data_IF_559263569966
#
_entry.id   IF_559263569966
#
_cell.length_a   1.000
_cell.length_b   1.000
_cell.length_c   1.000
_cell.angle_alpha   90.00
_cell.angle_beta   90.00
_cell.angle_gamma   90.00
#
_symmetry.space_group_name_H-M   'P 1'
#
loop_
_entity.id
_entity.type
_entity.pdbx_description
1 polymer ?
#
# COMPACT_ATOMS: atom_id res chain seq x y z
N UNK A 1 -48.52 32.77 23.26
CA UNK A 1 -48.08 33.03 24.53
C UNK A 1 -47.89 31.40 24.61
N UNK A 2 -46.22 31.27 24.62
CA UNK A 2 -45.52 30.20 25.19
C UNK A 2 -46.30 29.10 25.83
N UNK A 3 -47.30 28.56 26.13
CA UNK A 3 -47.62 27.74 27.08
C UNK A 3 -46.43 26.79 27.88
N UNK A 4 -46.20 27.04 28.88
CA UNK A 4 -45.02 26.47 29.52
C UNK A 4 -45.09 24.92 29.10
N UNK A 5 -44.11 24.08 28.62
CA UNK A 5 -44.65 22.77 28.47
C UNK A 5 -44.71 22.02 30.16
N UNK A 6 -45.54 21.19 30.47
CA UNK A 6 -45.57 20.50 31.63
C UNK A 6 -44.63 19.44 31.37
N UNK A 7 -43.28 19.22 32.29
CA UNK A 7 -43.11 17.94 32.92
C UNK A 7 -43.40 17.26 33.13
N UNK A 8 -43.58 15.40 32.78
CA UNK A 8 -44.75 15.04 33.30
C UNK A 8 -43.69 13.44 33.61
N UNK A 9 -42.58 13.29 33.34
CA UNK A 9 -41.40 12.03 33.51
C UNK A 9 -40.54 12.74 33.43
N UNK A 10 -39.47 11.83 33.27
CA UNK A 10 -38.16 11.54 32.86
C UNK A 10 -37.76 10.11 32.28
N UNK A 11 -36.84 10.14 31.38
CA UNK A 11 -36.32 9.30 30.88
C UNK A 11 -35.35 8.42 32.02
N UNK A 12 -35.85 7.00 32.11
CA UNK A 12 -35.28 5.90 33.14
C UNK A 12 -34.35 5.71 32.54
N UNK A 13 -34.27 4.95 31.56
CA UNK A 13 -33.41 4.16 30.70
C UNK A 13 -33.45 4.18 29.00
N UNK A 14 -32.42 3.86 28.52
CA UNK A 14 -32.51 4.16 26.78
C UNK A 14 -31.49 2.78 26.62
N UNK A 15 -32.19 2.04 25.83
CA UNK A 15 -30.75 1.16 25.14
C UNK A 15 -31.47 1.24 23.45
N UNK A 16 -30.38 1.72 22.75
CA UNK A 16 -30.41 2.26 21.08
C UNK A 16 -30.73 3.45 21.01
N UNK A 17 -31.83 4.04 20.41
CA UNK A 17 -31.80 5.61 19.99
C UNK A 17 -33.75 6.19 19.48
N UNK A 18 -33.86 7.39 20.44
CA UNK A 18 -35.19 7.54 20.45
C UNK A 18 -35.00 9.00 20.53
N UNK A 19 -36.24 9.41 20.24
CA UNK A 19 -36.64 11.14 20.07
C UNK A 19 -38.25 11.43 20.74
N UNK A 20 -37.96 12.32 21.02
CA UNK A 20 -39.53 13.37 21.34
C UNK A 20 -39.72 14.61 20.81
N UNK A 21 -40.70 14.54 19.75
CA UNK A 21 -41.02 15.44 18.94
C UNK A 21 -41.84 16.34 19.55
N UNK A 22 -41.83 17.40 19.88
CA UNK A 22 -42.45 18.50 20.50
C UNK A 22 -43.93 18.94 19.30
N UNK A 23 -45.17 19.59 20.25
CA UNK A 23 -46.09 20.06 19.06
C UNK A 23 -45.72 20.77 17.87
N UNK A 24 -44.48 21.26 17.87
CA UNK A 24 -44.24 22.34 16.84
C UNK A 24 -43.58 21.94 15.90
N UNK A 25 -43.14 20.62 15.98
CA UNK A 25 -42.56 19.47 15.50
C UNK A 25 -41.26 19.18 15.51
N UNK A 26 -40.38 20.55 16.05
CA UNK A 26 -39.33 20.01 16.87
C UNK A 26 -38.99 18.43 17.45
N UNK A 27 -38.12 17.87 16.89
CA UNK A 27 -37.36 16.79 17.53
C UNK A 27 -35.82 16.48 18.09
N UNK A 28 -35.84 16.44 19.28
CA UNK A 28 -34.70 15.90 20.45
C UNK A 28 -34.17 14.70 20.53
N UNK A 29 -33.36 13.66 20.33
CA UNK A 29 -32.78 13.39 21.04
C UNK A 29 -32.78 13.17 22.59
N UNK A 30 -33.94 12.00 22.83
CA UNK A 30 -33.67 11.67 24.48
C UNK A 30 -32.29 10.76 25.05
N UNK A 31 -31.99 10.95 26.21
CA UNK A 31 -30.82 10.87 27.44
C UNK A 31 -31.70 10.46 28.39
N UNK A 32 -31.02 9.44 28.99
CA UNK A 32 -31.25 9.33 30.44
C UNK A 32 -31.49 10.39 31.28
N UNK A 33 -32.47 10.82 32.16
CA UNK A 33 -32.45 11.74 32.46
C UNK A 33 -32.83 13.16 31.70
N UNK A 34 -33.50 13.12 30.77
CA UNK A 34 -34.43 13.60 30.03
C UNK A 34 -35.36 13.76 30.24
N UNK A 35 -35.95 15.34 30.90
CA UNK A 35 -37.17 15.14 30.81
C UNK A 35 -38.80 14.81 29.75
N UNK A 36 -39.25 14.22 29.73
CA UNK A 36 -40.75 14.49 28.92
C UNK A 36 -41.65 15.21 29.18
N UNK A 37 -42.39 15.87 27.98
CA UNK A 37 -43.71 16.84 28.53
C UNK A 37 -44.73 16.27 27.75
N UNK A 38 -46.01 16.84 28.49
CA UNK A 38 -46.83 17.08 27.62
C UNK A 38 -47.26 17.58 26.19
N UNK A 39 -48.25 16.22 25.57
CA UNK A 39 -48.33 16.52 24.27
C UNK A 39 -47.43 16.15 23.54
N UNK A 40 -46.07 15.43 23.73
CA UNK A 40 -44.85 15.47 22.97
C UNK A 40 -45.31 13.73 22.59
N UNK A 41 -44.50 13.22 21.30
CA UNK A 41 -44.95 12.07 20.83
C UNK A 41 -42.75 11.53 20.99
N UNK A 42 -43.00 10.42 21.72
CA UNK A 42 -42.00 9.61 21.78
C UNK A 42 -41.54 8.68 20.04
N UNK A 43 -40.39 8.72 19.85
CA UNK A 43 -40.54 7.82 18.35
C UNK A 43 -39.19 7.17 19.09
N UNK A 44 -39.19 6.02 18.95
CA UNK A 44 -38.02 4.80 18.65
C UNK A 44 -37.01 4.02 17.55
N UNK A 45 -35.97 3.89 17.49
CA UNK A 45 -35.53 3.36 16.15
C UNK A 45 -35.59 1.78 16.24
N UNK A 46 -35.57 1.23 15.19
CA UNK A 46 -35.38 -0.38 15.43
C UNK A 46 -34.67 -0.73 16.22
N UNK A 47 -34.88 -2.06 17.11
CA UNK A 47 -34.30 -2.43 18.16
C UNK A 47 -33.98 -1.93 19.36
N UNK A 48 -34.52 -0.58 19.78
CA UNK A 48 -34.46 0.44 20.90
C UNK A 48 -35.47 -0.08 21.47
N UNK A 49 -34.70 0.03 23.42
CA UNK A 49 -35.84 0.12 24.38
C UNK A 49 -35.40 1.26 24.97
N UNK A 50 -36.79 1.99 25.78
CA UNK A 50 -36.63 3.11 26.07
C UNK A 50 -37.58 2.70 27.29
N UNK A 51 -37.34 2.95 28.75
CA UNK A 51 -38.81 3.57 29.73
C UNK A 51 -38.21 4.50 30.43
N UNK A 52 -39.76 5.17 30.57
CA UNK A 52 -39.84 6.32 30.79
C UNK A 52 -40.88 6.14 32.48
N UNK A 53 -40.14 6.83 32.92
CA UNK A 53 -41.01 7.57 34.53
C UNK A 53 -41.72 8.51 35.26
N UNK A 54 -42.52 8.07 35.70
CA UNK A 54 -43.76 9.30 35.61
C UNK A 54 -43.96 9.70 36.42
N UNK A 55 -44.57 11.14 37.41
CA UNK A 55 -44.17 11.51 38.66
C UNK A 55 -45.36 10.78 39.78
N UNK A 56 -46.16 9.68 39.29
CA UNK A 56 -47.08 9.17 39.95
C UNK A 56 -46.76 8.07 40.24
N UNK A 57 -44.99 7.60 39.89
CA UNK A 57 -44.50 6.17 39.78
C UNK A 57 -44.76 5.35 39.35
N UNK A 58 -45.42 5.61 38.41
CA UNK A 58 -45.65 4.23 37.37
C UNK A 58 -44.49 4.45 35.99
N UNK A 59 -43.95 3.30 35.49
CA UNK A 59 -42.98 3.59 34.36
C UNK A 59 -44.12 2.76 33.11
N UNK A 60 -43.18 3.26 31.45
CA UNK A 60 -43.87 2.62 30.40
C UNK A 60 -42.50 2.40 29.72
N UNK A 61 -42.82 1.21 29.12
CA UNK A 61 -41.63 0.98 28.63
C UNK A 61 -41.91 0.82 27.01
N UNK A 62 -41.28 1.24 25.77
CA UNK A 62 -41.36 1.10 24.90
C UNK A 62 -39.98 0.09 24.45
N UNK A 63 -40.54 -0.65 23.05
CA UNK A 63 -39.32 -1.57 22.28
C UNK A 63 -40.11 -1.53 21.06
N UNK A 64 -38.82 -1.60 20.42
CA UNK A 64 -38.29 -1.58 19.32
C UNK A 64 -38.74 -0.25 18.04
N UNK A 65 -39.29 -0.02 17.14
CA UNK A 65 -39.85 1.05 16.28
C UNK A 65 -41.21 1.31 16.57
N UNK A 66 -41.38 1.81 17.61
CA UNK A 66 -42.64 2.29 18.20
C UNK A 66 -42.78 3.93 18.34
N UNK A 67 -43.90 4.40 18.90
CA UNK A 67 -44.16 5.83 18.40
C UNK A 67 -45.19 5.98 19.56
N UNK A 68 -45.52 6.80 20.56
CA UNK A 68 -46.22 7.09 21.64
C UNK A 68 -46.57 8.40 22.12
N UNK A 69 -47.67 8.69 21.82
CA UNK A 69 -48.11 10.45 22.78
C UNK A 69 -48.62 9.90 23.71
N UNK A 70 -47.91 11.20 24.60
CA UNK A 70 -47.64 11.21 25.76
C UNK A 70 -49.06 12.77 26.13
N UNK A 71 -50.42 11.72 26.33
CA UNK A 71 -51.74 12.53 26.22
C UNK A 71 -52.34 11.83 27.50
N UNK A 72 -53.33 12.70 28.07
CA UNK A 72 -54.46 12.53 29.18
C UNK A 72 -54.65 10.96 29.03
N UNK A 73 -54.58 10.18 27.91
CA UNK A 73 -54.96 8.93 27.89
C UNK A 73 -54.17 7.64 28.80
N UNK A 74 -52.68 8.50 28.55
CA UNK A 74 -51.67 8.02 29.02
C UNK A 74 -51.40 7.74 30.27
N UNK A 75 -52.12 8.33 31.19
CA UNK A 75 -52.33 8.93 32.49
C UNK A 75 -53.40 8.54 33.50
N UNK A 76 -54.39 8.08 32.50
CA UNK A 76 -55.77 7.60 32.89
C UNK A 76 -55.64 5.79 33.69
N UNK A 77 -54.46 5.65 33.73
CA UNK A 77 -53.69 4.36 34.25
C UNK A 77 -54.09 3.91 35.54
N UNK A 78 -55.25 4.99 36.26
CA UNK A 78 -55.80 4.53 37.53
C UNK A 78 -57.09 3.22 37.20
N UNK A 79 -56.75 2.23 36.64
CA UNK A 79 -57.28 0.93 36.55
C UNK A 79 -56.49 -0.28 36.23
N UNK A 80 -55.31 -0.41 36.32
CA UNK A 80 -54.39 -1.43 35.91
C UNK A 80 -54.05 -1.59 37.67
N UNK A 81 -53.82 -1.08 38.15
CA UNK A 81 -53.42 -1.69 39.64
C UNK A 81 -54.43 -1.75 41.06
N UNK A 82 -55.64 -1.58 40.32
CA UNK A 82 -56.76 -2.47 41.11
C UNK A 82 -57.97 -3.54 40.43
N UNK A 83 -57.15 -4.06 39.69
CA UNK A 83 -57.57 -5.41 38.64
C UNK A 83 -56.49 -6.38 38.57
N UNK A 84 -55.18 -6.19 39.01
CA UNK A 84 -54.45 -7.20 38.95
C UNK A 84 -55.09 -7.68 40.58
N UNK A 85 -54.65 -6.88 41.80
CA UNK A 85 -54.56 -7.08 42.52
C UNK A 85 -55.86 -8.17 43.45
N UNK A 86 -57.23 -8.32 42.21
CA UNK A 86 -58.53 -9.28 42.22
C UNK A 86 -57.68 -10.76 41.79
N UNK A 87 -56.71 -10.91 40.95
CA UNK A 87 -56.34 -11.69 40.52
C UNK A 87 -55.42 -13.49 41.10
N UNK A 88 -55.19 -12.60 42.50
CA UNK A 88 -54.09 -13.14 43.36
C UNK A 88 -54.44 -13.15 44.73
N UNK A 89 -55.94 -13.24 44.79
CA UNK A 89 -56.52 -13.58 46.48
C UNK A 89 -56.77 -15.09 46.93
N UNK A 90 -56.30 -16.05 45.99
CA UNK A 90 -56.65 -17.20 45.86
C UNK A 90 -56.04 -18.57 44.95
N UNK A 91 -54.79 -18.34 44.53
CA UNK A 91 -54.38 -20.21 44.28
C UNK A 91 -52.96 -19.44 44.23
N UNK A 92 -52.07 -20.69 44.57
CA UNK A 92 -50.99 -20.70 45.17
C UNK A 92 -49.94 -20.83 43.82
N UNK A 93 -50.92 -21.73 42.98
CA UNK A 93 -50.45 -21.99 41.87
C UNK A 93 -50.43 -20.85 40.26
N UNK A 94 -51.59 -19.98 40.78
CA UNK A 94 -51.93 -18.50 40.21
C UNK A 94 -50.27 -17.66 40.70
N UNK A 95 -49.83 -17.73 41.91
CA UNK A 95 -48.68 -17.08 42.35
C UNK A 95 -47.68 -17.46 41.40
N UNK A 96 -47.53 -18.44 41.31
CA UNK A 96 -46.30 -18.91 41.10
C UNK A 96 -45.92 -18.83 39.69
N UNK A 97 -46.77 -19.41 38.95
CA UNK A 97 -47.12 -18.94 37.50
C UNK A 97 -47.04 -17.34 37.46
N UNK A 98 -47.38 -16.56 37.68
CA UNK A 98 -47.26 -15.27 37.71
C UNK A 98 -45.73 -14.85 37.82
N UNK A 99 -45.37 -15.53 38.92
CA UNK A 99 -43.86 -14.89 39.22
C UNK A 99 -42.80 -15.22 38.23
N UNK A 100 -43.24 -16.83 37.81
CA UNK A 100 -42.30 -17.68 36.33
C UNK A 100 -42.32 -16.70 34.99
N UNK A 101 -43.39 -16.06 35.17
CA UNK A 101 -43.41 -14.75 33.37
C UNK A 101 -42.66 -14.03 34.37
N UNK A 102 -42.78 -13.67 35.36
CA UNK A 102 -41.88 -12.32 35.74
C UNK A 102 -40.36 -12.50 35.48
N UNK A 103 -39.66 -13.57 35.97
CA UNK A 103 -38.45 -14.23 35.82
C UNK A 103 -38.00 -14.75 34.67
N UNK A 104 -38.76 -14.48 33.68
CA UNK A 104 -38.55 -15.03 31.72
C UNK A 104 -38.18 -16.81 32.21
N UNK A 105 -38.58 -17.28 33.29
CA UNK A 105 -38.87 -19.15 33.02
C UNK A 105 -40.03 -19.41 32.03
N UNK A 106 -39.89 -21.00 31.80
CA UNK A 106 -40.88 -21.68 30.54
C UNK A 106 -41.57 -22.21 31.80
N UNK A 107 -43.14 -21.96 31.51
CA UNK A 107 -44.01 -21.89 32.54
C UNK A 107 -44.17 -23.82 32.29
N UNK A 108 -43.49 -24.11 31.66
CA UNK A 108 -43.62 -25.57 30.93
C UNK A 108 -42.99 -26.60 32.17
N UNK A 109 -42.53 -25.77 32.86
CA UNK A 109 -41.42 -26.73 34.36
C UNK A 109 -42.42 -26.55 35.51
N UNK A 110 -43.58 -26.14 35.39
CA UNK A 110 -44.00 -25.63 37.24
C UNK A 110 -45.12 -26.02 37.19
N UNK A 111 -45.82 -26.55 36.02
CA UNK A 111 -46.94 -27.82 36.52
C UNK A 111 -46.54 -29.15 36.58
N UNK A 112 -47.03 -29.44 37.48
CA UNK A 112 -47.36 -31.27 37.46
C UNK A 112 -48.25 -31.84 36.48
N UNK A 113 -47.36 -33.25 35.77
CA UNK A 113 -47.75 -33.88 34.51
C UNK A 113 -48.92 -34.30 35.60
N UNK A 114 -50.43 -33.97 34.89
CA UNK A 114 -51.47 -35.28 35.14
C UNK A 114 -51.55 -36.81 35.24
N UNK A 115 -51.43 -37.83 36.25
CA UNK A 115 -51.59 -38.78 36.37
C UNK A 115 -52.79 -39.36 35.23
N UNK A 116 -52.30 -40.82 34.48
CA UNK A 116 -53.16 -41.24 34.00
C UNK A 116 -54.08 -41.40 34.14
N UNK A 117 -55.39 -41.74 32.77
CA UNK A 117 -55.38 -42.33 31.64
C UNK A 117 -56.28 -42.95 31.68
N UNK A 118 -57.58 -43.57 30.56
CA UNK A 118 -58.16 -44.61 30.53
C UNK A 118 -58.97 -44.35 29.04
N UNK A 119 -58.29 -44.16 27.86
CA UNK A 119 -58.73 -44.72 26.57
C UNK A 119 -57.01 -44.34 25.86
N UNK A 120 -56.84 -44.88 25.40
CA UNK A 120 -55.55 -45.08 24.89
C UNK A 120 -55.06 -44.74 23.42
N UNK A 121 -54.30 -43.23 23.33
CA UNK A 121 -53.03 -43.45 21.86
C UNK A 121 -52.32 -42.09 22.15
N UNK A 122 -50.74 -42.34 22.63
CA UNK A 122 -50.40 -40.82 21.52
C UNK A 122 -50.38 -39.56 22.51
N UNK A 123 -49.42 -39.39 23.21
CA UNK A 123 -49.10 -38.12 23.74
C UNK A 123 -48.35 -37.22 22.67
N UNK A 124 -49.61 -36.31 22.03
CA UNK A 124 -48.86 -35.05 22.11
C UNK A 124 -49.83 -34.11 23.11
N UNK A 125 -49.36 -33.66 24.05
CA UNK A 125 -49.65 -32.90 25.09
C UNK A 125 -48.88 -31.37 24.93
N UNK A 126 -48.70 -30.82 24.37
CA UNK A 126 -48.28 -29.53 23.78
C UNK A 126 -49.47 -28.53 24.37
N UNK A 127 -49.39 -27.99 25.37
CA UNK A 127 -50.16 -26.79 26.42
C UNK A 127 -49.70 -25.52 25.27
N UNK A 128 -51.23 -25.42 24.52
CA UNK A 128 -51.40 -24.04 23.87
C UNK A 128 -51.78 -22.92 24.82
N UNK A 129 -51.16 -22.12 25.43
CA UNK A 129 -51.36 -21.01 25.89
C UNK A 129 -51.83 -19.95 25.04
N UNK A 130 -51.93 -18.86 25.07
CA UNK A 130 -52.71 -17.41 24.55
C UNK A 130 -51.84 -16.34 25.16
N UNK A 131 -50.77 -16.10 25.11
CA UNK A 131 -50.33 -14.47 26.02
C UNK A 131 -51.31 -13.58 25.39
N UNK A 132 -52.48 -13.13 25.28
CA UNK A 132 -53.14 -11.98 25.06
C UNK A 132 -52.62 -10.57 25.50
N UNK A 133 -51.53 -10.22 24.57
CA UNK A 133 -50.64 -8.82 24.39
C UNK A 133 -51.29 -8.06 25.14
N UNK A 134 -53.10 -7.49 24.66
CA UNK A 134 -53.80 -6.55 25.24
C UNK A 134 -55.44 -6.72 23.79
N UNK A 135 -56.04 -6.64 24.24
CA UNK A 135 -57.36 -6.95 23.88
C UNK A 135 -58.09 -5.36 23.89
N UNK A 136 -58.20 -4.67 22.75
CA UNK A 136 -58.46 -3.02 21.75
C UNK A 136 -60.04 -3.18 20.62
N UNK A 137 -60.75 -3.83 21.43
CA UNK A 137 -62.00 -3.75 21.17
C UNK A 137 -63.24 -3.81 21.88
N UNK A 138 -64.13 -3.17 22.45
CA UNK A 138 -65.51 -3.16 23.05
C UNK A 138 -66.21 -3.53 21.54
N UNK A 139 -66.73 -5.23 21.55
CA UNK A 139 -67.58 -5.92 20.90
C UNK A 139 -68.91 -6.23 21.56
N UNK A 140 -69.65 -5.39 21.20
CA UNK A 140 -71.03 -5.87 22.04
C UNK A 140 -71.09 -7.64 21.76
N UNK A 141 -71.63 -8.46 22.67
CA UNK A 141 -71.30 -9.77 22.91
C UNK A 141 -72.30 -10.08 21.81
N UNK A 142 -72.03 -10.45 20.64
CA UNK A 142 -72.92 -11.60 19.72
C UNK A 142 -72.94 -12.82 20.52
N UNK A 143 -74.36 -12.86 21.17
CA UNK A 143 -74.73 -14.38 21.32
C UNK A 143 -75.04 -15.39 20.99
N UNK A 144 -74.57 -16.27 20.38
CA UNK A 144 -74.06 -17.48 19.86
C UNK A 144 -75.00 -18.27 20.02
N UNK A 145 -76.45 -18.53 19.67
CA UNK A 145 -76.93 -19.81 19.87
C UNK A 145 -76.23 -21.41 18.98
N UNK A 146 -76.17 -22.18 20.22
CA UNK A 146 -75.62 -23.43 19.73
C UNK A 146 -76.94 -24.38 18.97
N UNK A 147 -77.05 -24.14 17.66
CA UNK A 147 -78.08 -25.18 17.14
C UNK A 147 -77.36 -26.77 17.13
N UNK A 148 -78.17 -27.54 17.74
CA UNK A 148 -77.55 -28.83 17.65
C UNK A 148 -77.25 -29.44 16.45
N UNK A 149 -76.92 -29.46 15.31
CA UNK A 149 -76.77 -30.06 14.23
C UNK A 149 -75.19 -30.48 14.28
N UNK A 150 -74.53 -31.89 14.41
CA UNK A 150 -73.41 -31.87 13.87
C UNK A 150 -73.22 -31.99 12.44
N UNK A 151 -72.37 -30.64 12.49
CA UNK A 151 -71.33 -30.26 11.19
C UNK A 151 -69.55 -31.46 11.90
N UNK A 152 -70.07 -31.99 10.85
CA UNK A 152 -68.54 -32.53 10.81
C UNK A 152 -67.68 -31.49 10.15
N UNK A 153 -66.51 -30.88 11.08
CA UNK A 153 -65.60 -29.97 10.88
C UNK A 153 -64.77 -30.83 10.11
N UNK A 154 -65.29 -29.82 8.27
CA UNK A 154 -63.97 -30.78 7.75
C UNK A 154 -62.50 -30.43 8.11
N UNK A 155 -61.48 -31.36 8.09
CA UNK A 155 -60.66 -30.52 8.15
C UNK A 155 -60.24 -29.96 7.32
N UNK A 156 -59.99 -28.15 7.30
CA UNK A 156 -58.84 -27.69 6.22
C UNK A 156 -58.02 -28.42 5.61
N UNK A 157 -57.73 -28.77 4.49
CA UNK A 157 -56.90 -28.76 4.08
C UNK A 157 -55.45 -28.27 4.88
N UNK A 158 -54.89 -28.56 5.81
CA UNK A 158 -53.29 -28.34 6.27
C UNK A 158 -52.76 -28.44 4.62
N UNK A 159 -52.45 -26.85 4.34
CA UNK A 159 -51.63 -26.49 3.33
C UNK A 159 -50.25 -27.17 3.59
N UNK A 160 -49.71 -28.28 2.90
CA UNK A 160 -47.85 -29.03 3.02
C UNK A 160 -47.64 -27.72 2.04
N UNK A 161 -46.82 -27.16 2.49
CA UNK A 161 -46.23 -25.96 1.84
C UNK A 161 -45.23 -27.01 0.88
N UNK A 162 -45.42 -26.98 -0.28
CA UNK A 162 -44.43 -27.27 -1.67
C UNK A 162 -43.18 -26.71 -1.35
N UNK A 163 -42.41 -27.75 -1.23
CA UNK A 163 -40.85 -27.35 -1.21
C UNK A 163 -40.46 -26.34 -2.90
N UNK A 164 -40.49 -25.47 -2.46
CA UNK A 164 -40.22 -24.71 -3.70
C UNK A 164 -38.11 -24.30 -4.33
N UNK A 165 -38.07 -24.74 -5.07
CA UNK A 165 -36.16 -24.56 -4.76
C UNK A 165 -35.86 -23.40 -5.89
N UNK A 166 -34.99 -22.34 -5.37
CA UNK A 166 -34.77 -21.52 -5.82
C UNK A 166 -34.40 -21.68 -6.95
N UNK A 167 -34.43 -20.41 -7.50
CA UNK A 167 -33.75 -20.47 -9.36
C UNK A 167 -32.69 -19.54 -9.46
N UNK A 168 -31.75 -19.98 -9.73
CA UNK A 168 -30.57 -19.01 -10.05
C UNK A 168 -30.20 -18.91 -11.35
N UNK A 169 -29.78 -17.61 -12.11
CA UNK A 169 -29.83 -17.02 -13.26
C UNK A 169 -28.11 -16.38 -13.61
N UNK A 170 -27.81 -16.80 -14.83
CA UNK A 170 -26.22 -16.33 -15.10
C UNK A 170 -26.62 -14.81 -15.20
N UNK A 171 -25.54 -14.18 -14.55
CA UNK A 171 -25.41 -12.49 -14.44
C UNK A 171 -24.53 -12.42 -15.18
N UNK A 172 -24.12 -11.05 -15.76
CA UNK A 172 -23.04 -10.49 -16.29
C UNK A 172 -22.70 -8.73 -16.26
N UNK A 173 -21.67 -8.53 -16.48
CA UNK A 173 -21.07 -7.13 -15.45
C UNK A 173 -20.04 -6.75 -16.29
N UNK A 174 -19.33 -5.26 -15.98
CA UNK A 174 -18.27 -4.69 -16.79
C UNK A 174 -17.58 -4.06 -15.41
N UNK A 175 -16.62 -3.68 -15.40
CA UNK A 175 -15.97 -3.04 -14.78
C UNK A 175 -14.75 -2.98 -15.18
N UNK A 176 -13.73 -1.77 -14.33
CA UNK A 176 -12.48 -1.57 -14.73
C UNK A 176 -11.39 -2.34 -14.02
N UNK A 177 -9.78 -2.40 -14.33
CA UNK A 177 -9.38 -3.17 -13.64
C UNK A 177 -8.94 -2.39 -12.78
N UNK A 178 -8.00 -2.58 -11.50
CA UNK A 178 -7.35 -2.13 -10.26
C UNK A 178 -8.72 -0.78 -9.37
N UNK A 179 -10.25 -1.46 -9.92
CA UNK A 179 -11.30 -0.69 -9.27
C UNK A 179 -12.12 -2.27 -8.88
N UNK A 180 -12.31 -2.28 -7.56
CA UNK A 180 -13.61 -3.10 -7.51
C UNK A 180 -14.67 -2.75 -7.31
N UNK A 181 -15.34 -4.28 -8.01
CA UNK A 181 -16.84 -4.00 -8.95
C UNK A 181 -17.85 -4.59 -7.99
N UNK A 182 -18.75 -3.56 -7.64
CA UNK A 182 -19.94 -4.17 -6.52
C UNK A 182 -21.10 -4.61 -7.30
N UNK A 183 -21.32 -5.54 -6.76
CA UNK A 183 -23.30 -6.27 -7.53
C UNK A 183 -23.81 -7.09 -6.76
N UNK A 184 -25.11 -7.36 -7.53
CA UNK A 184 -25.91 -7.82 -6.76
C UNK A 184 -26.31 -9.24 -7.76
N UNK A 185 -26.25 -10.16 -7.09
CA UNK A 185 -26.58 -11.53 -8.19
C UNK A 185 -28.20 -11.80 -7.65
N UNK A 186 -28.57 -11.21 -6.97
CA UNK A 186 -30.32 -11.67 -6.44
C UNK A 186 -31.06 -10.67 -7.53
N UNK A 187 -30.93 -10.10 -8.23
CA UNK A 187 -31.41 -9.12 -9.43
C UNK A 187 -32.42 -9.73 -10.67
N UNK A 188 -31.59 -10.93 -10.37
CA UNK A 188 -32.71 -11.86 -11.93
C UNK A 188 -32.86 -12.99 -11.19
N UNK A 189 -32.14 -13.64 -10.22
CA UNK A 189 -32.81 -14.74 -9.60
C UNK A 189 -34.05 -15.05 -9.04
N UNK A 190 -34.66 -15.85 -8.83
CA UNK A 190 -36.48 -16.22 -8.18
C UNK A 190 -35.90 -16.98 -7.02
N UNK A 191 -35.75 -16.23 -5.74
CA UNK A 191 -36.15 -16.91 -4.35
C UNK A 191 -37.21 -17.94 -4.37
N UNK A 192 -36.82 -18.99 -3.60
CA UNK A 192 -37.95 -19.89 -2.81
C UNK A 192 -39.37 -19.53 -2.22
N UNK A 193 -40.13 -19.76 -1.72
CA UNK A 193 -41.56 -19.52 -1.26
C UNK A 193 -41.28 -20.18 0.12
N UNK A 194 -40.05 -21.02 0.59
CA UNK A 194 -39.80 -21.43 1.68
C UNK A 194 -39.07 -20.56 2.61
N UNK A 195 -38.32 -19.21 2.44
CA UNK A 195 -37.47 -18.14 2.79
C UNK A 195 -36.51 -18.69 3.26
N UNK A 196 -35.46 -17.56 4.07
CA UNK A 196 -33.83 -18.01 4.46
C UNK A 196 -33.15 -18.43 2.94
N UNK A 197 -33.57 -17.57 2.02
CA UNK A 197 -32.59 -17.98 0.80
C UNK A 197 -31.37 -16.77 0.66
N UNK A 198 -30.15 -17.59 0.86
CA UNK A 198 -28.78 -16.87 0.73
C UNK A 198 -28.10 -17.41 -0.16
N UNK A 199 -27.46 -17.01 -0.73
CA UNK A 199 -26.32 -16.14 -1.68
C UNK A 199 -25.27 -16.94 -1.12
N UNK A 200 -24.20 -17.73 -1.84
CA UNK A 200 -22.83 -17.91 -1.25
C UNK A 200 -21.76 -18.68 -2.60
N UNK A 201 -20.75 -17.95 -2.17
CA UNK A 201 -20.09 -18.23 -3.58
C UNK A 201 -19.54 -19.88 -3.69
N UNK A 202 -19.69 -20.17 -4.84
CA UNK A 202 -19.12 -21.98 -5.07
C UNK A 202 -17.88 -21.94 -5.47
N UNK A 203 -17.50 -21.13 -6.54
CA UNK A 203 -16.30 -21.02 -7.25
C UNK A 203 -15.53 -19.73 -6.85
N UNK A 204 -14.84 -19.23 -6.85
CA UNK A 204 -13.75 -17.85 -7.37
C UNK A 204 -13.33 -17.83 -8.68
N UNK A 205 -13.05 -16.47 -8.71
CA UNK A 205 -12.29 -16.17 -10.11
C UNK A 205 -11.49 -16.43 -9.82
N UNK A 206 -10.47 -16.76 -11.55
CA UNK A 206 -9.47 -17.05 -12.09
C UNK A 206 -8.25 -15.49 -11.39
N UNK A 207 -8.69 -14.69 -12.06
CA UNK A 207 -8.34 -13.30 -12.25
C UNK A 207 -8.71 -12.09 -11.35
N UNK A 208 -9.03 -12.22 -9.95
CA UNK A 208 -9.62 -12.00 -9.05
C UNK A 208 -10.21 -12.82 -7.76
N UNK A 209 -10.41 -11.78 -6.83
CA UNK A 209 -10.73 -12.20 -5.54
C UNK A 209 -12.51 -11.66 -5.29
N UNK A 210 -13.50 -12.41 -5.30
CA UNK A 210 -14.93 -12.28 -5.07
C UNK A 210 -15.23 -12.66 -3.49
N UNK A 211 -16.02 -11.76 -2.88
CA UNK A 211 -16.89 -12.27 -2.06
C UNK A 211 -18.31 -11.74 -2.24
N UNK A 212 -18.94 -12.62 -1.80
CA UNK A 212 -20.44 -12.84 -2.07
C UNK A 212 -21.50 -13.18 -0.72
N UNK A 213 -22.10 -11.98 -0.09
CA UNK A 213 -22.26 -11.61 0.81
C UNK A 213 -24.14 -12.43 0.78
N UNK A 214 -24.50 -13.11 2.22
CA UNK A 214 -25.61 -14.04 2.51
C UNK A 214 -26.92 -13.14 1.25
N UNK A 215 -26.97 -11.94 1.17
CA UNK A 215 -28.29 -10.81 0.66
C UNK A 215 -27.80 -10.67 -0.79
N UNK A 216 -26.59 -11.45 -1.30
CA UNK A 216 -26.91 -12.04 -2.32
C UNK A 216 -25.76 -10.59 -3.33
N UNK A 217 -25.24 -9.39 -2.26
CA UNK A 217 -24.41 -8.51 -3.29
C UNK A 217 -23.01 -9.01 -3.10
N UNK A 218 -22.31 -8.74 -3.71
CA UNK A 218 -20.80 -9.50 -4.02
C UNK A 218 -20.16 -7.98 -4.09
N UNK A 219 -18.31 -8.42 -4.14
CA UNK A 219 -17.77 -7.38 -4.13
C UNK A 219 -16.45 -8.20 -5.12
N UNK A 220 -16.41 -7.94 -6.46
CA UNK A 220 -14.90 -8.59 -6.85
C UNK A 220 -13.92 -7.59 -7.12
N UNK A 221 -12.91 -7.88 -6.97
CA UNK A 221 -11.66 -7.14 -6.49
C UNK A 221 -10.57 -7.92 -8.18
N UNK A 222 -10.45 -7.13 -9.43
CA UNK A 222 -9.73 -7.87 -9.93
C UNK A 222 -7.86 -7.77 -9.41
N UNK A 223 -6.80 -8.92 -9.96
CA UNK A 223 -5.55 -8.54 -10.12
C UNK A 223 -5.37 -7.49 -10.42
N UNK A 224 -4.23 -6.99 -9.91
CA UNK A 224 -3.49 -5.98 -9.98
C UNK A 224 -3.29 -6.00 -11.94
N UNK A 225 -3.35 -4.66 -12.36
CA UNK A 225 -3.57 -4.28 -13.84
C UNK A 225 -3.90 -5.67 -15.07
N UNK A 226 -4.83 -6.77 -14.25
CA UNK A 226 -5.70 -8.01 -15.13
C UNK A 226 -6.72 -6.64 -15.31
N UNK A 227 -7.01 -7.12 -17.47
CA UNK A 227 -7.73 -6.68 -18.30
C UNK A 227 -8.34 -7.72 -19.02
N UNK A 228 -9.79 -8.20 -19.29
CA UNK A 228 -10.25 -9.22 -19.50
C UNK A 228 -11.31 -10.06 -19.53
N UNK A 229 -11.86 -11.07 -19.72
CA UNK A 229 -13.39 -11.70 -18.84
C UNK A 229 -12.68 -12.78 -17.85
N UNK A 230 -13.17 -12.84 -17.25
CA UNK A 230 -13.03 -13.43 -15.63
C UNK A 230 -14.13 -14.09 -15.64
N UNK A 231 -14.50 -14.82 -14.24
CA UNK A 231 -15.98 -15.11 -13.81
C UNK A 231 -15.72 -16.11 -12.72
N UNK A 232 -17.04 -16.26 -11.97
CA UNK A 232 -17.03 -17.00 -10.73
C UNK A 232 -18.56 -17.74 -10.81
N UNK A 233 -18.39 -18.54 -9.65
CA UNK A 233 -19.77 -19.36 -10.17
C UNK A 233 -20.36 -19.10 -8.12
N UNK A 234 -22.13 -19.15 -8.43
CA UNK A 234 -22.52 -18.68 -6.95
C UNK A 234 -24.00 -19.45 -6.86
N UNK A 235 -24.19 -20.10 -5.47
CA UNK A 235 -25.20 -20.67 -5.40
C UNK A 235 -25.96 -20.06 -4.30
N UNK A 236 -27.36 -20.25 -4.40
CA UNK A 236 -28.44 -19.64 -3.81
C UNK A 236 -28.96 -21.32 -2.95
N UNK A 237 -28.89 -21.09 -1.70
CA UNK A 237 -29.18 -22.02 -0.60
C UNK A 237 -30.98 -21.36 -0.08
N UNK A 238 -32.02 -22.39 0.00
CA UNK A 238 -32.99 -21.94 0.71
C UNK A 238 -33.16 -22.30 2.43
N UNK A 239 -34.00 -22.38 3.34
CA UNK A 239 -34.43 -22.71 4.43
C UNK A 239 -34.70 -24.13 4.67
N UNK A 240 -34.95 -24.87 3.42
CA UNK A 240 -34.88 -26.15 3.36
C UNK A 240 -33.82 -26.87 2.92
N UNK A 241 -32.91 -26.02 2.30
CA UNK A 241 -31.17 -27.05 2.04
C UNK A 241 -31.67 -27.09 0.29
N UNK A 242 -32.49 -26.68 -0.40
CA UNK A 242 -32.56 -27.06 -1.16
C UNK A 242 -31.43 -25.46 -2.45
N UNK A 243 -31.18 -25.83 -3.60
CA UNK A 243 -29.73 -25.37 -4.27
C UNK A 243 -29.96 -25.00 -5.42
N UNK A 244 -29.46 -24.01 -5.85
CA UNK A 244 -29.55 -23.69 -7.07
C UNK A 244 -28.15 -22.93 -7.87
N UNK A 245 -27.47 -23.02 -9.18
CA UNK A 245 -26.51 -22.32 -9.18
C UNK A 245 -26.81 -21.45 -10.66
N UNK A 246 -25.37 -20.44 -10.69
CA UNK A 246 -25.25 -19.76 -11.67
C UNK A 246 -23.87 -19.31 -11.91
N UNK A 247 -23.56 -18.73 -13.23
CA UNK A 247 -22.11 -18.21 -13.00
C UNK A 247 -22.65 -16.72 -13.35
N UNK A 248 -21.22 -16.08 -13.20
CA UNK A 248 -20.86 -14.71 -13.23
C UNK A 248 -20.32 -14.36 -14.37
N UNK A 249 -20.44 -13.59 -15.25
CA UNK A 249 -19.10 -13.53 -16.23
C UNK A 249 -19.07 -11.78 -16.16
N UNK A 250 -17.61 -11.69 -16.29
CA UNK A 250 -16.89 -10.10 -15.96
C UNK A 250 -16.11 -9.61 -16.57
N UNK A 251 -16.84 -8.44 -17.76
CA UNK A 251 -15.55 -8.09 -18.69
C UNK A 251 -15.18 -6.68 -17.77
N UNK A 252 -13.92 -6.97 -17.82
CA UNK A 252 -12.76 -5.88 -17.27
C UNK A 252 -12.02 -5.47 -18.27
N UNK A 253 -12.43 -3.58 -18.32
CA UNK A 253 -12.01 -2.77 -19.34
C UNK A 253 -10.75 -2.84 -18.79
N UNK A 254 -9.60 -2.36 -19.86
CA UNK A 254 -8.15 -1.90 -19.65
C UNK A 254 -8.20 -0.06 -19.41
N UNK A 255 -7.62 0.11 -18.34
CA UNK A 255 -7.13 1.50 -18.27
C UNK A 255 -5.74 1.95 -18.00
N UNK A 256 -5.22 3.20 -18.88
CA UNK A 256 -3.77 2.76 -19.01
C UNK A 256 -3.14 3.04 -17.50
N UNK A 257 -2.21 2.81 -17.20
CA UNK A 257 -1.03 2.36 -16.10
C UNK A 257 -0.16 3.03 -16.73
N UNK A 258 0.46 4.13 -15.37
CA UNK A 258 2.00 4.70 -15.68
C UNK A 258 2.91 3.30 -15.61
N UNK A 259 3.79 3.61 -16.64
CA UNK A 259 5.45 2.97 -16.79
C UNK A 259 6.11 2.94 -15.37
N UNK A 260 6.91 2.19 -15.63
CA UNK A 260 7.62 1.59 -14.63
C UNK A 260 9.14 2.36 -15.14
N UNK A 261 9.70 3.24 -14.79
CA UNK A 261 11.31 3.24 -15.09
C UNK A 261 12.00 3.27 -14.16
N UNK A 262 13.01 2.61 -14.28
CA UNK A 262 13.89 2.08 -12.87
C UNK A 262 15.59 2.63 -13.36
N UNK A 263 16.36 2.84 -12.12
CA UNK A 263 17.45 3.22 -12.40
C UNK A 263 18.74 2.62 -12.89
N UNK A 264 19.15 3.20 -13.70
CA UNK A 264 20.87 3.10 -14.03
C UNK A 264 22.02 3.26 -13.51
N UNK A 265 23.13 2.11 -14.31
CA UNK A 265 24.38 2.45 -13.36
C UNK A 265 25.32 2.76 -14.91
N UNK A 266 26.40 3.12 -14.23
CA UNK A 266 27.48 2.92 -15.41
C UNK A 266 28.83 3.33 -15.31
N UNK A 267 29.86 3.39 -16.00
CA UNK A 267 31.03 3.86 -15.52
C UNK A 267 31.44 4.87 -16.77
N UNK A 268 32.26 6.01 -17.49
CA UNK A 268 32.61 6.40 -18.40
C UNK A 268 34.22 7.54 -17.76
N UNK A 269 34.79 7.47 -19.01
CA UNK A 269 36.34 8.02 -18.51
C UNK A 269 36.22 9.57 -18.70
N UNK A 270 36.89 9.87 -17.86
CA UNK A 270 37.29 11.83 -17.68
C UNK A 270 37.53 12.19 -18.75
N UNK A 271 36.93 13.21 -19.14
CA UNK A 271 37.27 14.53 -20.08
C UNK A 271 36.02 13.79 -21.78
N UNK A 272 35.53 12.59 -21.81
CA UNK A 272 35.44 12.18 -22.84
C UNK A 272 33.41 11.75 -22.45
N UNK A 273 32.94 12.53 -23.45
CA UNK A 273 31.14 12.43 -23.78
C UNK A 273 31.13 10.95 -24.01
N UNK A 274 30.06 10.52 -23.25
CA UNK A 274 29.25 9.24 -22.97
C UNK A 274 27.70 9.35 -23.63
N UNK A 275 28.11 8.43 -24.70
CA UNK A 275 26.29 8.62 -25.55
C UNK A 275 25.70 7.38 -25.01
N UNK A 276 24.44 7.21 -24.60
CA UNK A 276 23.52 5.80 -24.34
C UNK A 276 22.83 5.82 -25.20
N UNK A 277 22.28 4.69 -25.73
CA UNK A 277 21.46 4.47 -26.69
C UNK A 277 19.66 4.65 -26.06
N UNK A 278 18.73 4.87 -26.48
CA UNK A 278 17.43 4.66 -26.28
C UNK A 278 17.05 2.80 -25.76
N UNK A 279 17.39 2.35 -25.96
CA UNK A 279 17.50 0.63 -26.06
C UNK A 279 18.14 0.43 -24.67
N UNK A 280 19.30 1.28 -24.71
CA UNK A 280 20.29 0.75 -23.27
C UNK A 280 19.08 1.16 -22.23
N UNK A 281 19.14 2.36 -22.26
CA UNK A 281 18.39 2.78 -20.72
C UNK A 281 17.15 2.44 -20.56
N UNK A 282 16.21 2.47 -21.89
CA UNK A 282 14.81 1.41 -21.99
C UNK A 282 15.05 -0.07 -21.66
N UNK A 283 16.29 -0.64 -21.28
CA UNK A 283 16.43 -1.93 -21.15
C UNK A 283 16.03 -2.65 -20.10
N UNK A 284 15.28 -2.10 -19.07
CA UNK A 284 15.17 -2.32 -17.51
C UNK A 284 13.97 -1.72 -17.31
N UNK A 285 13.30 -1.11 -18.13
CA UNK A 285 11.70 -0.16 -17.91
C UNK A 285 10.90 -0.68 -18.33
N UNK A 286 9.56 -1.21 -18.05
CA UNK A 286 8.91 -1.81 -18.30
C UNK A 286 7.02 -0.49 -17.95
N UNK A 287 6.38 -1.06 -19.28
CA UNK A 287 4.79 -0.84 -18.90
C UNK A 287 3.80 -2.00 -18.58
N UNK A 288 3.29 -1.79 -17.89
CA UNK A 288 2.24 -2.97 -17.52
C UNK A 288 1.30 -3.27 -18.48
N UNK A 289 0.69 -2.17 -19.58
CA UNK A 289 -0.01 -2.79 -20.65
C UNK A 289 0.78 -3.15 -21.74
N UNK A 290 2.35 -2.84 -21.90
CA UNK A 290 2.71 -3.24 -22.40
C UNK A 290 3.31 -2.34 -23.57
N UNK A 291 2.95 -1.29 -23.23
CA UNK A 291 3.13 -0.49 -24.21
C UNK A 291 4.52 0.62 -24.63
N UNK A 292 5.11 0.68 -25.83
CA UNK A 292 6.04 1.26 -25.96
C UNK A 292 6.85 2.21 -25.78
N UNK A 293 7.82 2.10 -24.78
CA UNK A 293 8.11 3.30 -24.04
C UNK A 293 9.25 4.06 -24.62
N UNK A 294 9.19 5.74 -25.20
CA UNK A 294 10.07 6.55 -25.69
C UNK A 294 10.28 7.39 -24.47
N UNK A 295 11.23 7.66 -24.63
CA UNK A 295 12.57 8.90 -23.29
C UNK A 295 12.03 10.06 -23.97
N UNK A 296 11.57 11.42 -23.70
CA UNK A 296 10.67 12.31 -23.16
C UNK A 296 11.54 13.44 -23.29
N UNK A 297 12.35 13.52 -21.93
CA UNK A 297 13.64 14.58 -21.42
C UNK A 297 14.60 13.58 -21.20
N UNK A 298 15.94 14.23 -20.74
CA UNK A 298 17.28 14.11 -20.11
C UNK A 298 17.38 15.58 -19.31
N UNK A 299 17.39 15.77 -18.10
CA UNK A 299 18.20 16.71 -17.40
C UNK A 299 18.98 16.37 -16.00
N UNK A 300 18.84 17.33 -15.05
CA UNK A 300 19.93 17.12 -13.58
C UNK A 300 20.99 16.64 -13.76
N UNK A 301 21.89 17.00 -15.05
CA UNK A 301 23.11 16.35 -14.38
C UNK A 301 24.49 17.18 -13.47
N UNK A 302 24.57 16.09 -12.63
CA UNK A 302 25.64 16.33 -11.49
C UNK A 302 27.00 15.82 -12.16
N UNK A 303 27.57 16.92 -11.39
CA UNK A 303 28.87 17.06 -12.46
C UNK A 303 29.27 16.51 -13.70
N UNK A 304 28.51 17.20 -14.92
CA UNK A 304 28.21 17.24 -16.22
C UNK A 304 27.37 17.90 -16.97
N UNK A 305 27.07 17.88 -17.93
CA UNK A 305 25.65 18.14 -19.01
C UNK A 305 25.80 16.92 -19.85
N UNK A 306 24.02 17.09 -19.55
CA UNK A 306 23.33 16.19 -20.23
C UNK A 306 22.23 16.61 -21.23
N UNK A 307 22.41 15.94 -22.50
CA UNK A 307 21.82 16.38 -23.39
C UNK A 307 20.67 14.89 -24.16
N UNK A 308 19.72 15.30 -24.73
CA UNK A 308 18.55 14.19 -25.33
C UNK A 308 18.66 14.75 -26.81
N UNK A 309 19.13 13.67 -27.59
CA UNK A 309 19.58 13.90 -29.04
C UNK A 309 18.23 12.96 -29.93
N UNK A 310 18.08 14.08 -30.82
CA UNK A 310 17.18 13.76 -32.08
C UNK A 310 16.39 12.86 -32.31
N UNK A 311 17.12 11.26 -31.99
CA UNK A 311 17.26 9.77 -32.20
C UNK A 311 16.86 9.30 -30.88
N UNK A 312 16.91 9.70 -29.77
CA UNK A 312 15.98 9.40 -28.59
C UNK A 312 17.09 9.01 -27.65
N UNK A 313 18.90 8.92 -28.17
CA UNK A 313 20.31 8.84 -27.49
C UNK A 313 20.11 10.01 -26.31
N UNK A 314 20.87 9.54 -25.24
CA UNK A 314 21.09 10.39 -24.19
C UNK A 314 22.42 10.74 -24.45
N UNK A 315 23.21 11.90 -24.17
CA UNK A 315 25.29 12.27 -24.01
C UNK A 315 24.95 12.77 -23.24
N UNK A 316 26.31 12.27 -22.50
CA UNK A 316 26.56 12.71 -20.98
C UNK A 316 28.08 13.27 -21.32
N UNK A 317 28.33 14.73 -21.24
CA UNK A 317 29.37 15.55 -20.65
C UNK A 317 30.03 15.48 -19.89
N UNK A 318 31.06 14.98 -19.05
CA UNK A 318 31.43 14.85 -18.01
C UNK A 318 32.37 16.53 -17.59
N UNK A 319 32.24 16.85 -16.56
CA UNK A 319 32.75 18.23 -16.04
C UNK A 319 34.40 18.21 -16.67
N UNK A 320 35.04 18.72 -17.30
CA UNK A 320 36.35 18.74 -17.41
C UNK A 320 37.40 18.87 -16.26
N UNK A 321 38.01 17.76 -16.09
CA UNK A 321 39.44 17.62 -14.97
C UNK A 321 38.13 16.66 -14.07
N UNK A 322 36.60 16.65 -14.02
CA UNK A 322 36.42 15.78 -12.93
C UNK A 322 36.51 14.37 -12.96
N UNK A 323 36.63 13.38 -11.50
CA UNK A 323 36.80 12.24 -11.76
C UNK A 323 35.73 11.84 -10.46
N UNK A 324 35.11 10.62 -10.36
CA UNK A 324 34.27 10.46 -9.47
C UNK A 324 32.70 10.86 -9.86
N UNK A 325 31.68 10.52 -8.23
CA UNK A 325 30.45 10.17 -8.84
C UNK A 325 29.41 11.20 -9.81
N UNK A 326 29.28 10.82 -10.44
CA UNK A 326 27.88 12.05 -11.71
C UNK A 326 26.44 11.12 -11.84
N UNK A 327 25.91 12.11 -12.23
CA UNK A 327 24.36 11.61 -12.70
C UNK A 327 23.68 12.08 -13.29
N UNK A 328 22.59 11.54 -14.15
CA UNK A 328 21.44 12.55 -14.42
C UNK A 328 20.12 11.68 -14.46
N UNK A 329 19.13 12.26 -14.63
CA UNK A 329 17.46 11.83 -14.61
C UNK A 329 16.97 11.82 -16.64
N UNK A 330 16.59 10.61 -16.47
CA UNK A 330 15.51 10.59 -17.82
C UNK A 330 14.39 10.53 -17.51
N UNK A 331 13.08 10.82 -18.23
CA UNK A 331 11.86 10.64 -18.31
C UNK A 331 10.91 9.69 -19.55
N UNK A 332 10.66 9.22 -19.39
CA UNK A 332 10.08 8.08 -20.42
C UNK A 332 8.73 8.06 -20.23
N UNK A 333 7.75 8.12 -21.33
CA UNK A 333 6.37 7.71 -21.75
C UNK A 333 5.93 6.49 -22.28
N UNK A 334 4.73 6.64 -22.05
CA UNK A 334 4.03 5.02 -23.03
C UNK A 334 3.35 5.53 -24.20
N UNK A 335 3.08 7.07 -24.48
CA UNK A 335 2.65 7.56 -25.49
C UNK A 335 0.57 7.88 -25.10
N UNK A 336 0.27 7.65 -24.01
CA UNK A 336 -1.21 7.37 -23.94
C UNK A 336 -1.50 8.10 -22.33
N UNK A 337 -0.15 8.60 -21.84
CA UNK A 337 -0.16 9.86 -20.76
C UNK A 337 0.66 9.67 -19.36
N UNK A 338 0.71 8.14 -19.82
CA UNK A 338 1.80 8.05 -18.12
C UNK A 338 2.80 8.40 -18.78
N UNK A 339 3.72 8.69 -17.48
CA UNK A 339 5.16 8.68 -17.02
C UNK A 339 5.48 8.92 -16.08
N UNK A 340 7.30 8.10 -16.29
CA UNK A 340 8.03 7.54 -15.21
C UNK A 340 9.32 8.49 -15.52
N UNK A 341 10.12 8.83 -14.07
CA UNK A 341 11.77 9.10 -13.91
C UNK A 341 12.28 8.40 -13.71
N UNK A 342 13.83 8.04 -14.41
CA UNK A 342 14.93 7.18 -13.62
C UNK A 342 15.95 8.03 -13.52
N UNK A 343 17.03 7.77 -12.65
CA UNK A 343 18.61 8.17 -12.61
C UNK A 343 19.58 7.43 -13.15
N UNK A 344 20.23 7.69 -14.11
CA UNK A 344 21.09 6.81 -14.62
C UNK A 344 22.83 7.61 -13.38
N UNK A 345 23.25 6.53 -13.11
CA UNK A 345 24.52 6.99 -11.47
C UNK A 345 25.89 6.23 -12.26
N UNK A 346 26.76 7.14 -12.69
CA UNK A 346 27.81 6.87 -13.35
C UNK A 346 29.32 7.36 -12.46
N UNK A 347 29.90 6.32 -12.81
CA UNK A 347 31.09 6.51 -12.46
C UNK A 347 32.14 6.96 -12.76
N UNK A 348 33.00 8.50 -12.94
CA UNK A 348 33.75 9.13 -13.94
C UNK A 348 35.25 8.86 -13.59
N UNK A 349 35.55 7.81 -14.47
CA UNK A 349 37.20 7.07 -14.44
C UNK A 349 38.02 8.10 -14.44
N UNK A 350 39.38 8.61 -13.69
CA UNK A 350 40.29 9.10 -14.03
C UNK A 350 41.29 8.63 -14.86
N UNK A 351 41.02 9.57 -15.95
CA UNK A 351 42.79 8.82 -17.01
C UNK A 351 43.70 9.74 -16.76
N UNK A 352 44.69 8.50 -16.66
CA UNK A 352 46.19 8.81 -16.11
C UNK A 352 46.81 10.03 -17.12
N UNK A 353 46.67 11.25 -16.34
CA UNK A 353 47.33 12.53 -17.14
C UNK A 353 48.64 12.05 -17.49
N UNK A 354 49.00 11.65 -18.96
CA UNK A 354 50.58 11.35 -19.44
C UNK A 354 51.16 12.77 -19.63
N UNK A 355 51.83 12.84 -18.43
CA UNK A 355 52.81 14.32 -18.83
C UNK A 355 53.42 14.07 -20.28
N UNK A 356 53.64 14.82 -21.05
CA UNK A 356 54.00 14.59 -22.42
C UNK A 356 55.95 14.38 -21.93
N UNK A 357 56.56 13.26 -22.43
CA UNK A 357 57.88 13.15 -22.23
C UNK A 357 58.80 13.80 -22.35
N UNK A 358 60.02 14.31 -21.03
CA UNK A 358 60.72 15.63 -21.43
C UNK A 358 61.52 14.92 -22.43
N UNK A 359 61.88 15.61 -23.52
CA UNK A 359 62.63 15.63 -24.46
C UNK A 359 64.48 15.58 -24.07
N UNK A 360 64.57 14.94 -23.61
CA UNK A 360 66.24 15.33 -23.52
C UNK A 360 67.30 15.50 -24.09
N UNK A 361 67.78 16.24 -23.89
CA UNK A 361 69.20 17.12 -24.25
C UNK A 361 70.34 16.87 -23.97
N UNK A 362 71.50 17.29 -25.16
CA UNK A 362 72.62 16.44 -24.80
C UNK A 362 73.46 17.83 -24.20
N UNK A 363 74.58 17.14 -23.61
CA UNK A 363 75.32 18.22 -22.83
C UNK A 363 76.34 18.80 -23.97
N UNK A 364 76.78 19.52 -23.42
CA UNK A 364 77.78 20.27 -23.92
C UNK A 364 79.25 20.94 -22.69
N UNK A 365 80.09 20.22 -23.42
CA UNK A 365 81.34 20.10 -23.41
C UNK A 365 82.47 21.32 -23.44
N UNK A 366 82.85 21.85 -22.41
CA UNK A 366 84.09 22.98 -23.32
C UNK A 366 85.72 22.64 -23.13
N UNK A 367 86.05 23.24 -24.19
CA UNK A 367 88.04 22.77 -23.77
C UNK A 367 88.34 23.53 -22.63
N UNK A 368 89.57 22.61 -22.09
CA UNK A 368 90.27 23.29 -20.56
C UNK A 368 91.34 23.58 -21.33
N UNK A 369 92.19 24.54 -20.22
CA UNK A 369 94.02 24.91 -20.42
C UNK A 369 94.37 25.36 -19.46
N UNK A 370 95.51 24.52 -18.95
CA UNK A 370 96.12 24.27 -17.42
C UNK A 370 97.48 24.01 -17.97
N UNK A 371 98.39 24.20 -16.69
CA UNK A 371 99.63 24.41 -16.73
C UNK A 371 100.20 23.41 -15.45
N UNK A 372 101.21 22.40 -15.26
CA UNK A 372 101.87 21.78 -14.46
C UNK A 372 103.50 21.86 -15.02
N UNK A 373 104.20 21.38 -13.26
CA UNK A 373 105.24 21.25 -13.52
C UNK A 373 105.66 19.84 -14.37
N UNK A 374 106.94 20.29 -14.74
CA UNK A 374 107.31 18.62 -15.40
C UNK A 374 107.21 17.61 -14.46
N UNK A 375 107.39 16.21 -14.52
CA UNK A 375 107.10 15.16 -13.66
C UNK A 375 105.65 15.35 -12.56
N UNK A 376 104.90 16.30 -12.49
CA UNK A 376 103.95 16.69 -11.67
C UNK A 376 102.56 16.19 -11.62
N UNK A 377 101.74 15.15 -12.27
CA UNK A 377 100.24 14.92 -12.29
C UNK A 377 99.44 16.06 -11.49
N UNK A 378 98.55 16.38 -12.61
CA UNK A 378 97.32 17.37 -11.86
C UNK A 378 95.92 16.71 -12.23
N UNK A 379 94.89 17.08 -11.16
CA UNK A 379 93.80 16.46 -11.60
C UNK A 379 93.23 17.52 -11.84
N UNK A 380 92.28 17.76 -13.21
CA UNK A 380 91.69 18.80 -13.61
C UNK A 380 89.90 18.78 -13.57
N UNK A 381 89.63 19.86 -12.99
CA UNK A 381 87.94 20.16 -12.84
C UNK A 381 87.33 20.21 -14.19
N UNK A 382 87.35 19.32 -15.34
CA UNK A 382 86.76 19.61 -16.53
C UNK A 382 85.03 20.21 -16.00
N UNK A 383 84.66 19.93 -15.56
CA UNK A 383 83.12 19.99 -15.59
C UNK A 383 82.48 21.92 -15.17
N UNK A 384 83.78 22.26 -14.92
CA UNK A 384 83.43 24.13 -14.71
C UNK A 384 82.75 24.58 -15.07
N UNK A 385 83.29 24.63 -16.58
CA UNK A 385 82.64 25.37 -18.05
C UNK A 385 81.54 24.63 -18.75
N UNK A 386 81.85 23.45 -18.20
CA UNK A 386 80.47 22.51 -19.20
C UNK A 386 79.09 22.71 -18.49
N UNK A 387 78.28 22.34 -19.68
CA UNK A 387 76.47 22.80 -19.55
C UNK A 387 75.51 21.76 -20.16
N UNK A 388 74.34 21.81 -19.63
CA UNK A 388 73.45 20.73 -19.82
C UNK A 388 72.10 21.64 -20.05
N UNK A 389 71.11 21.70 -20.91
CA UNK A 389 70.40 22.74 -21.46
C UNK A 389 69.29 22.31 -19.92
N UNK A 390 68.88 20.33 -20.08
CA UNK A 390 67.98 20.59 -18.33
C UNK A 390 68.27 20.28 -17.16
N UNK A 391 69.80 21.30 -17.01
CA UNK A 391 70.59 21.25 -15.86
C UNK A 391 70.85 19.93 -15.16
N UNK A 392 71.16 18.99 -16.00
CA UNK A 392 71.04 17.78 -15.56
C UNK A 392 73.15 17.90 -14.73
N UNK A 393 72.86 16.57 -14.25
CA UNK A 393 74.06 16.23 -13.50
C UNK A 393 75.10 15.63 -14.58
N UNK A 394 76.37 16.68 -14.75
CA UNK A 394 77.05 16.11 -15.62
C UNK A 394 78.40 14.94 -15.28
N UNK A 395 78.57 14.07 -15.75
CA UNK A 395 79.83 12.97 -15.01
C UNK A 395 80.82 12.81 -16.17
N UNK A 396 81.70 12.77 -16.31
CA UNK A 396 82.82 12.21 -16.98
C UNK A 396 83.60 10.71 -16.93
N UNK A 397 82.70 10.27 -18.13
CA UNK A 397 82.77 8.80 -18.27
C UNK A 397 84.14 7.94 -19.50
N UNK A 398 84.59 9.25 -20.00
CA UNK A 398 85.52 8.45 -21.05
C UNK A 398 87.04 9.79 -20.69
N UNK A 399 88.59 9.36 -20.90
CA UNK A 399 89.63 9.94 -21.40
C UNK A 399 90.64 9.06 -22.34
N UNK A 400 91.03 10.07 -23.07
CA UNK A 400 92.26 9.59 -23.59
C UNK A 400 93.18 10.20 -23.47
N UNK A 401 94.35 9.70 -23.66
CA UNK A 401 95.77 9.59 -23.59
C UNK A 401 96.30 10.66 -24.24
N UNK A 402 97.18 11.86 -23.89
CA UNK A 402 98.47 12.60 -24.66
C UNK A 402 99.14 11.71 -24.79
N UNK A 403 99.62 12.51 -25.91
CA UNK A 403 101.08 11.81 -26.89
C UNK A 403 102.12 11.80 -25.61
N UNK A 404 102.57 12.88 -24.94
CA UNK A 404 103.35 12.81 -23.80
C UNK A 404 103.07 12.71 -22.01
N UNK A 405 101.97 11.53 -21.99
CA UNK A 405 101.65 11.41 -20.58
C UNK A 405 100.28 10.80 -20.71
N UNK A 406 99.77 10.20 -19.84
CA UNK A 406 98.79 9.54 -19.26
C UNK A 406 97.77 9.47 -18.70
N UNK A 407 96.17 10.07 -18.68
CA UNK A 407 94.81 10.07 -18.39
C UNK A 407 94.51 9.29 -17.55
N UNK A 408 93.97 9.42 -16.32
CA UNK A 408 92.77 8.67 -16.25
C UNK A 408 91.90 9.44 -15.53
N UNK A 409 90.71 8.40 -15.07
CA UNK A 409 89.70 9.13 -14.11
C UNK A 409 90.40 9.27 -12.82
N UNK A 410 90.19 9.94 -11.83
CA UNK A 410 90.48 9.91 -10.58
C UNK A 410 88.66 8.84 -9.79
N UNK A 411 88.78 7.73 -9.40
CA UNK A 411 87.53 7.28 -8.76
C UNK A 411 86.85 8.25 -7.47
N UNK A 412 87.63 9.06 -6.72
CA UNK A 412 86.77 10.08 -5.91
C UNK A 412 86.41 10.95 -6.38
N UNK A 413 86.93 12.07 -7.31
CA UNK A 413 86.18 12.87 -7.59
C UNK A 413 85.77 13.21 -8.89
N UNK A 414 85.77 12.01 -9.89
CA UNK A 414 85.60 12.03 -11.39
C UNK A 414 86.06 12.63 -12.14
N UNK A 415 87.13 13.46 -11.77
CA UNK A 415 87.98 14.45 -12.59
C UNK A 415 89.19 13.86 -13.23
N UNK A 416 89.55 13.72 -14.56
CA UNK A 416 90.88 13.41 -15.20
C UNK A 416 92.03 13.91 -14.34
N UNK A 417 92.99 12.82 -14.60
CA UNK A 417 94.55 13.28 -13.65
C UNK A 417 94.94 13.01 -14.59
N UNK A 418 95.95 14.28 -15.35
CA UNK A 418 96.77 14.05 -16.05
C UNK A 418 98.40 13.67 -15.44
N UNK A 419 99.15 12.95 -15.91
CA UNK A 419 100.66 12.39 -15.75
C UNK A 419 101.57 12.63 -16.62
N UNK A 420 102.44 13.70 -16.92
CA UNK A 420 103.14 13.62 -17.57
C UNK A 420 104.10 12.69 -18.13
N UNK A 421 104.55 12.54 -19.05
CA UNK A 421 106.15 11.62 -19.38
C UNK A 421 107.29 11.71 -18.66
N UNK A 422 108.04 11.09 -17.85
CA UNK A 422 109.26 11.54 -17.55
C UNK A 422 110.22 12.11 -18.09
N UNK A 423 110.22 13.52 -17.49
CA UNK A 423 111.45 14.38 -18.01
C UNK A 423 111.16 15.14 -19.41
N UNK A 424 109.34 14.96 -19.79
CA UNK A 424 108.73 15.48 -20.80
C UNK A 424 108.18 17.24 -20.36
N UNK A 425 109.07 18.39 -21.26
CA UNK A 425 108.43 19.80 -21.50
C UNK A 425 107.99 19.58 -22.98
N UNK A 426 106.24 20.67 -23.15
CA UNK A 426 106.09 20.98 -23.91
C UNK A 426 104.39 21.43 -23.58
N UNK A 427 103.70 21.09 -24.68
CA UNK A 427 102.38 20.96 -24.73
C UNK A 427 101.73 19.52 -24.71
N UNK A 428 100.87 19.43 -24.26
CA UNK A 428 99.75 17.93 -24.10
C UNK A 428 98.84 17.98 -24.43
N UNK A 429 97.64 17.07 -25.33
CA UNK A 429 96.47 17.52 -25.48
C UNK A 429 95.89 16.12 -25.12
N UNK A 430 94.97 16.13 -24.41
CA UNK A 430 94.01 14.70 -24.72
C UNK A 430 92.56 15.23 -24.72
N UNK A 431 91.26 14.43 -24.83
CA UNK A 431 90.15 14.31 -25.09
C UNK A 431 89.40 13.55 -23.54
N UNK A 432 88.32 14.65 -23.18
CA UNK A 432 87.21 14.26 -21.98
C UNK A 432 86.26 13.85 -22.68
N UNK A 433 84.71 12.75 -21.94
CA UNK A 433 83.38 12.64 -22.54
C UNK A 433 83.16 13.19 -21.22
N UNK A 434 81.68 13.71 -21.15
CA UNK A 434 80.97 14.48 -20.17
C UNK A 434 79.84 13.41 -20.53
N UNK A 435 78.87 13.09 -19.88
CA UNK A 435 77.72 12.38 -19.46
C UNK A 435 76.63 12.76 -19.08
N UNK A 436 75.52 12.88 -19.73
CA UNK A 436 74.09 13.12 -18.55
C UNK A 436 73.68 12.22 -17.68
N UNK A 437 72.75 12.08 -16.80
CA UNK A 437 71.85 10.93 -16.72
C UNK A 437 70.93 9.92 -17.39
N UNK A 438 70.54 10.29 -18.83
CA UNK A 438 70.25 9.58 -19.49
C UNK A 438 71.08 9.08 -20.66
N UNK A 439 72.50 9.06 -20.46
CA UNK A 439 73.38 9.00 -21.26
C UNK A 439 73.92 9.14 -22.74
N UNK A 440 72.90 11.01 -22.98
CA UNK A 440 73.72 11.70 -23.58
C UNK A 440 75.48 12.41 -23.54
N UNK A 441 75.97 12.47 -24.85
CA UNK A 441 77.42 12.47 -24.29
C UNK A 441 77.99 14.07 -25.57
N UNK A 442 78.83 14.43 -24.76
CA UNK A 442 79.64 15.35 -25.40
C UNK A 442 81.46 15.52 -25.15
N UNK A 443 82.42 15.74 -25.66
CA UNK A 443 83.43 15.55 -25.77
C UNK A 443 83.89 17.06 -26.10
N UNK A 444 85.15 17.45 -25.16
CA UNK A 444 86.04 18.32 -25.16
C UNK A 444 87.45 17.74 -25.35
N UNK A 445 88.64 18.91 -25.60
CA UNK A 445 89.76 18.24 -25.30
C UNK A 445 90.46 19.21 -23.77
#
# INVERSE_FOLDING_TARGET
MAQTANIIGTVSLIEGQAFAKSRDGSQRELRVGDPVYEGEVIITAPGSRIELAFADGNTYLLRGNETLTLDASVFDAASTGAKEAALLTGDDELKSIARAIAEGNSLDQLLEETAAGLTGSGGDSGHSFVQLARVLEVVDPLSFKFDSTVQTLATEPQSVSVNDVPTAVNDSFQGTEDTPLNGSLAANDTPSRDSGNIWSLETGAEHGVVVVRPDGSFVYTPNANYNGQDGFSYRITDANGDVSTATVTIDVASVNDEPLARNDLGSMKQDTPLSFSAGTLLGNDSDPDGDALTITSADGGVHGQVVLNGDGSITFIPEAGYYGPASFNYSITDGHGGTSTATVNLTVDQTSKTTPPVVNHAPTANPDVLSTNEDTPITIAVRGNDTDPDGDILTVTAVTNGANGSVTIDPVSGNPVYTPDANWHGTDTFSYTITDPSGATSTAT
#
